data_IF_717473345224
#
_entry.id   IF_717473345224
#
_cell.length_a   1.000
_cell.length_b   1.000
_cell.length_c   1.000
_cell.angle_alpha   90.00
_cell.angle_beta   90.00
_cell.angle_gamma   90.00
#
_symmetry.space_group_name_H-M   'P 1'
#
loop_
_entity.id
_entity.type
_entity.pdbx_description
1 polymer ?
#
# COMPACT_ATOMS: atom_id res chain seq x y z
N UNK A 1 -13.52 2.80 -14.33
CA UNK A 1 -14.28 1.74 -14.52
C UNK A 1 -12.55 0.40 -14.58
N UNK A 2 -11.12 1.43 -15.33
CA UNK A 2 -9.77 0.45 -15.68
C UNK A 2 -9.68 -0.16 -14.65
N UNK A 3 -9.23 0.43 -12.84
CA UNK A 3 -8.94 0.12 -12.02
C UNK A 3 -9.53 -0.64 -11.17
N UNK A 4 -10.86 -0.43 -11.72
CA UNK A 4 -12.20 -1.21 -10.07
C UNK A 4 -12.53 -2.63 -10.86
N UNK A 5 -13.58 -2.33 -10.51
CA UNK A 5 -14.62 -3.67 -11.69
C UNK A 5 -13.92 -4.44 -12.87
N UNK A 6 -13.06 -4.17 -13.62
CA UNK A 6 -12.39 -4.17 -14.62
C UNK A 6 -11.34 -4.75 -14.70
N UNK A 7 -10.36 -4.78 -13.25
CA UNK A 7 -9.41 -5.01 -12.67
C UNK A 7 -9.44 -6.14 -11.82
N UNK A 8 -10.53 -6.53 -11.31
CA UNK A 8 -10.71 -7.36 -10.34
C UNK A 8 -10.99 -8.90 -11.15
N UNK A 9 -10.95 -9.48 -11.87
CA UNK A 9 -10.93 -10.42 -12.32
C UNK A 9 -9.53 -10.69 -12.69
N UNK A 10 -8.53 -9.75 -13.13
CA UNK A 10 -7.10 -10.19 -12.86
C UNK A 10 -6.49 -9.84 -11.62
N UNK A 11 -7.07 -9.13 -10.52
CA UNK A 11 -6.88 -9.55 -9.04
C UNK A 11 -7.01 -10.77 -8.85
N UNK A 12 -8.56 -11.26 -8.93
CA UNK A 12 -8.43 -12.63 -8.20
C UNK A 12 -7.55 -14.08 -8.52
N UNK A 13 -7.34 -14.22 -10.09
CA UNK A 13 -6.14 -14.24 -10.86
C UNK A 13 -4.70 -14.45 -9.81
N UNK A 14 -4.14 -13.24 -9.80
CA UNK A 14 -2.84 -13.03 -9.02
C UNK A 14 -3.07 -13.84 -7.57
N UNK A 15 -4.43 -13.51 -6.91
CA UNK A 15 -4.43 -14.14 -5.48
C UNK A 15 -4.49 -15.66 -5.65
N UNK A 16 -5.41 -15.87 -6.58
CA UNK A 16 -4.97 -17.50 -6.43
C UNK A 16 -3.89 -18.32 -7.05
N UNK A 17 -3.05 -17.78 -7.83
CA UNK A 17 -1.66 -17.75 -8.16
C UNK A 17 -0.68 -17.87 -6.99
N UNK A 18 -1.07 -17.44 -5.76
CA UNK A 18 -0.13 -16.62 -4.66
C UNK A 18 0.41 -15.68 -4.68
N UNK A 19 0.30 -14.96 -5.65
CA UNK A 19 1.10 -13.65 -5.84
C UNK A 19 1.03 -12.64 -4.67
N UNK A 20 -0.46 -12.63 -4.16
CA UNK A 20 -0.85 -12.12 -3.01
C UNK A 20 -1.31 -12.63 -1.49
N UNK A 21 -0.62 -12.60 -0.62
CA UNK A 21 -0.92 -13.19 0.69
C UNK A 21 -2.12 -12.26 1.54
N UNK A 22 -3.42 -12.73 1.33
CA UNK A 22 -4.56 -11.71 2.39
C UNK A 22 -4.16 -11.86 3.76
N UNK A 23 -3.19 -12.64 4.04
CA UNK A 23 -3.30 -12.39 5.99
C UNK A 23 -2.01 -11.72 6.00
N UNK A 24 -1.26 -11.58 4.82
CA UNK A 24 -0.20 -10.51 5.43
C UNK A 24 -0.12 -9.22 5.74
N UNK A 25 0.66 -8.63 6.39
CA UNK A 25 -0.03 -7.27 6.84
C UNK A 25 1.47 -6.31 6.82
N UNK A 26 1.47 -5.06 6.45
CA UNK A 26 2.52 -4.25 5.98
C UNK A 26 3.58 -4.39 7.65
N UNK A 27 4.86 -4.05 7.59
CA UNK A 27 5.91 -4.19 8.42
C UNK A 27 6.64 -2.82 8.14
N UNK A 28 7.01 -1.94 9.64
CA UNK A 28 7.95 -0.74 9.17
C UNK A 28 9.01 -1.56 9.12
N UNK A 29 10.60 -1.25 8.78
CA UNK A 29 11.32 -1.79 8.74
C UNK A 29 12.57 -0.93 9.00
N UNK A 30 12.39 1.04 8.59
CA UNK A 30 13.20 1.77 8.90
C UNK A 30 12.21 3.07 9.44
N UNK A 31 12.81 4.03 10.58
CA UNK A 31 11.97 5.19 10.96
C UNK A 31 13.55 5.71 11.05
N UNK A 32 13.31 6.90 10.18
CA UNK A 32 14.02 8.31 10.20
C UNK A 32 13.04 9.40 10.26
N UNK A 33 12.57 9.75 11.21
CA UNK A 33 12.00 10.59 11.22
C UNK A 33 10.94 11.02 10.74
N UNK A 34 10.21 11.85 9.51
CA UNK A 34 9.45 12.08 8.62
C UNK A 34 9.78 10.72 7.43
N UNK A 35 10.25 10.31 7.62
CA UNK A 35 10.98 9.09 6.35
C UNK A 35 10.47 7.65 7.04
N UNK A 36 9.96 6.80 6.53
CA UNK A 36 10.03 5.78 6.69
C UNK A 36 9.64 4.40 5.86
N UNK A 37 10.39 3.69 5.68
CA UNK A 37 10.84 2.55 5.11
C UNK A 37 9.60 0.95 5.62
N UNK A 38 9.35 0.49 4.62
CA UNK A 38 7.99 -0.50 5.18
C UNK A 38 8.27 -1.75 4.37
N UNK A 39 7.83 -2.83 4.38
CA UNK A 39 7.69 -4.00 3.60
C UNK A 39 6.20 -4.71 3.88
N UNK A 40 5.76 -4.31 2.54
CA UNK A 40 4.16 -4.89 2.36
C UNK A 40 4.08 -6.41 2.44
N UNK A 41 5.05 -7.51 2.47
CA UNK A 41 4.90 -8.84 2.60
C UNK A 41 4.36 -9.72 1.90
N UNK A 42 3.93 -8.55 0.73
CA UNK A 42 2.77 -9.38 -0.96
C UNK A 42 1.46 -9.44 -0.33
N UNK A 43 1.27 -8.73 1.11
CA UNK A 43 -0.10 -8.39 1.33
C UNK A 43 -0.95 -7.56 -0.06
N UNK A 44 -2.09 -7.57 0.28
CA UNK A 44 -3.51 -6.63 -0.84
C UNK A 44 -2.85 -5.52 -1.38
N UNK A 45 -2.69 -4.86 -2.71
CA UNK A 45 -1.93 -3.91 -2.44
C UNK A 45 -2.95 -2.61 -2.19
N UNK A 46 -4.42 -2.37 -2.53
CA UNK A 46 -5.17 -1.62 -2.33
C UNK A 46 -5.19 -1.07 -1.09
N UNK A 47 -5.21 -2.21 -0.77
CA UNK A 47 -6.11 -2.05 1.53
C UNK A 47 -4.58 -1.51 2.22
N UNK A 48 -3.44 -2.34 1.46
CA UNK A 48 -1.76 -1.94 2.53
C UNK A 48 -1.79 -0.20 1.91
N UNK A 49 -1.78 0.04 0.45
CA UNK A 49 -1.22 1.65 -0.13
C UNK A 49 -2.67 2.69 0.72
N UNK A 50 -3.81 2.29 1.26
CA UNK A 50 -4.36 2.91 1.87
C UNK A 50 -3.44 3.39 3.02
N UNK A 51 -3.39 2.35 4.03
CA UNK A 51 -2.79 2.20 5.04
C UNK A 51 -1.35 2.94 5.31
N UNK A 52 -0.42 2.71 4.10
CA UNK A 52 1.00 3.57 3.98
C UNK A 52 0.91 4.97 3.70
N UNK A 53 -0.15 5.63 2.98
CA UNK A 53 -0.86 6.76 2.78
C UNK A 53 -1.24 7.28 4.36
N UNK A 54 -2.22 6.67 4.90
CA UNK A 54 -2.50 7.44 6.04
C UNK A 54 -1.28 7.51 7.33
N UNK A 55 -0.23 6.52 7.33
CA UNK A 55 0.91 6.70 7.93
C UNK A 55 1.71 7.77 7.21
N UNK A 56 1.71 7.99 5.62
CA UNK A 56 2.41 9.57 5.55
C UNK A 56 1.54 10.81 6.31
N UNK A 57 0.47 10.62 6.16
CA UNK A 57 -0.30 11.94 6.56
C UNK A 57 0.39 12.13 8.00
N UNK A 58 0.01 11.16 8.92
CA UNK A 58 0.78 10.80 10.21
C UNK A 58 2.19 11.60 10.55
N UNK A 59 2.93 11.06 10.06
CA UNK A 59 4.12 11.36 9.79
C UNK A 59 4.55 13.09 8.85
N UNK A 60 3.42 13.38 8.17
CA UNK A 60 3.27 15.15 7.68
C UNK A 60 2.58 15.82 9.00
N UNK A 61 1.57 15.56 9.62
CA UNK A 61 1.03 16.25 10.85
C UNK A 61 2.16 16.80 12.10
N UNK A 62 3.21 15.49 12.14
CA UNK A 62 4.10 15.88 12.81
C UNK A 62 5.51 16.39 12.48
N UNK A 63 6.08 16.26 11.00
CA UNK A 63 7.12 16.89 10.84
C UNK A 63 6.73 17.85 9.81
N UNK A 64 5.28 17.91 9.12
CA UNK A 64 5.60 18.75 7.74
C UNK A 64 5.48 18.18 6.57
N UNK A 65 6.31 17.02 6.47
CA UNK A 65 6.30 16.43 5.68
C UNK A 65 6.38 14.46 6.00
N UNK A 66 5.65 13.75 5.10
CA UNK A 66 5.40 12.58 5.92
C UNK A 66 5.93 11.42 4.21
N UNK A 67 7.21 10.60 4.38
CA UNK A 67 7.19 9.69 2.96
C UNK A 67 6.85 8.18 3.52
N UNK A 68 6.89 7.10 2.88
CA UNK A 68 6.56 6.00 3.14
C UNK A 68 7.00 5.34 1.84
N UNK A 69 8.34 4.78 1.96
CA UNK A 69 8.80 3.85 1.19
C UNK A 69 8.13 2.48 1.04
N UNK A 70 7.43 1.80 0.23
CA UNK A 70 7.16 0.42 0.38
C UNK A 70 7.42 -0.71 -0.34
N UNK A 71 8.59 -1.55 -0.08
CA UNK A 71 8.43 -2.43 -0.64
C UNK A 71 7.69 -3.97 -1.11
N UNK A 72 8.05 -4.79 -1.49
CA UNK A 72 7.34 -5.96 -1.91
C UNK A 72 5.92 -5.77 -2.04
N UNK A 73 5.31 -5.05 -2.69
CA UNK A 73 3.74 -4.81 -2.40
C UNK A 73 2.88 -5.49 -3.70
N UNK A 74 2.12 -5.38 -3.79
CA UNK A 74 1.23 -5.89 -4.64
C UNK A 74 0.47 -4.64 -5.74
N UNK A 75 0.03 -4.72 -6.37
CA UNK A 75 -0.66 -3.62 -7.27
C UNK A 75 -1.55 -2.79 -6.50
N UNK A 76 -1.61 -1.72 -6.25
CA UNK A 76 -2.58 -0.83 -5.50
C UNK A 76 -3.94 -0.39 -6.17
N UNK A 77 -4.61 -0.93 -7.41
CA UNK A 77 -5.73 -0.57 -8.09
C UNK A 77 -5.43 1.14 -8.51
N UNK A 78 -6.81 1.94 -8.13
CA UNK A 78 -6.41 3.31 -8.27
C UNK A 78 -5.57 3.86 -7.59
N UNK A 79 -4.87 4.30 -7.77
CA UNK A 79 -3.33 5.53 -7.49
C UNK A 79 -4.08 6.55 -6.69
N UNK A 80 -4.90 6.70 -7.49
CA UNK A 80 -5.87 8.31 -7.36
C UNK A 80 -6.97 8.32 -5.83
N UNK A 81 -6.71 7.02 -5.27
CA UNK A 81 -7.73 6.97 -4.17
C UNK A 81 -6.82 7.35 -2.93
N UNK A 82 -5.79 7.32 -3.20
CA UNK A 82 -4.36 8.24 -2.26
C UNK A 82 -3.85 9.59 -2.17
N UNK A 83 -4.19 9.93 -3.57
CA UNK A 83 -4.06 10.83 -3.28
C UNK A 83 -5.41 11.87 -3.13
N UNK A 84 -6.73 11.37 -2.94
CA UNK A 84 -7.85 11.83 -2.53
C UNK A 84 -8.14 11.69 -0.85
N UNK A 85 -7.53 10.86 -0.33
CA UNK A 85 -7.91 10.11 1.12
C UNK A 85 -7.80 11.65 2.11
#
# INVERSE_FOLDING_TARGET
YSHGVNRFPRFIQQLDNGDIIPEAKPQRITSLGAIEQWDAQRSIGNLTAKKMMDRAIELASDHGIGLVALRNANHWMRGGSYGWQ
#
